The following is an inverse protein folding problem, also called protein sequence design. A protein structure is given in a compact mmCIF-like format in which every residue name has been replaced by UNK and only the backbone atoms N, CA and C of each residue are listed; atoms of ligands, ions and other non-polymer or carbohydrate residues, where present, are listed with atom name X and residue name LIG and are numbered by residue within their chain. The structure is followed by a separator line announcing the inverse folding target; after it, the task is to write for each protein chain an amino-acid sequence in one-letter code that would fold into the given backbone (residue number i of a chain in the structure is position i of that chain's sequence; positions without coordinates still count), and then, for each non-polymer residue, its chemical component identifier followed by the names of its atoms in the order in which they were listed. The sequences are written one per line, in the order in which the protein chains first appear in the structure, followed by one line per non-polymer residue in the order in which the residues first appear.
data_IF_165942170820
#
_entry.id   IF_165942170820
#
_cell.length_a   1.000
_cell.length_b   1.000
_cell.length_c   1.000
_cell.angle_alpha   90.00
_cell.angle_beta   90.00
_cell.angle_gamma   90.00
#
_symmetry.space_group_name_H-M   'P 1'
#
loop_
_entity.id
_entity.type
_entity.pdbx_description
1 polymer ?
#
# COMPACT_ATOMS: atom_id res chain seq x y z
N UNK A 1 4.33 7.76 7.38
CA UNK A 1 2.53 7.76 8.39
C UNK A 1 2.05 6.82 8.80
N UNK A 2 1.08 6.74 10.02
CA UNK A 2 0.76 6.03 10.74
C UNK A 2 -0.84 6.36 11.11
N UNK A 3 -1.45 5.57 10.66
CA UNK A 3 -2.95 6.09 11.41
C UNK A 3 -3.31 4.16 12.05
N UNK A 4 -2.91 3.93 12.93
CA UNK A 4 -2.85 3.20 14.08
C UNK A 4 -3.52 3.13 15.30
N UNK A 5 -4.55 2.35 15.79
CA UNK A 5 -4.75 2.30 17.46
C UNK A 5 -4.31 1.38 18.74
N UNK A 6 -2.71 1.33 18.95
CA UNK A 6 -2.48 0.13 19.09
C UNK A 6 -2.72 0.05 21.14
N UNK A 7 -2.54 1.31 21.33
CA UNK A 7 -2.55 1.64 22.42
C UNK A 7 -4.13 2.79 23.33
N UNK A 8 -4.48 2.68 22.49
CA UNK A 8 -5.92 4.03 23.18
C UNK A 8 -6.96 3.95 22.28
N UNK A 9 -8.41 4.14 22.47
CA UNK A 9 -9.43 4.84 21.93
C UNK A 9 -9.44 5.90 20.91
N UNK A 10 -8.53 5.57 19.70
CA UNK A 10 -8.42 6.83 18.58
C UNK A 10 -8.96 6.79 17.76
N UNK A 11 -9.44 7.65 16.81
CA UNK A 11 -10.37 7.13 15.45
C UNK A 11 -9.36 7.10 14.50
N UNK A 12 -9.63 5.38 13.57
CA UNK A 12 -8.50 5.52 12.59
C UNK A 12 -8.72 5.08 11.44
N UNK A 13 -9.87 6.76 11.06
CA UNK A 13 -10.47 7.26 10.47
C UNK A 13 -9.62 8.40 9.81
N UNK A 14 -9.12 8.74 8.10
CA UNK A 14 -8.67 9.78 7.92
C UNK A 14 -8.32 9.57 6.73
N UNK A 15 -7.96 10.75 5.79
CA UNK A 15 -7.78 11.27 4.62
C UNK A 15 -6.41 11.91 4.44
N UNK A 16 -5.44 11.13 3.95
CA UNK A 16 -4.07 11.56 4.13
C UNK A 16 -4.35 12.11 1.83
N UNK A 17 -3.77 13.16 1.66
CA UNK A 17 -3.15 13.88 0.29
C UNK A 17 -1.85 14.56 0.09
N UNK A 18 -1.07 13.24 0.04
CA UNK A 18 0.43 13.88 -0.26
C UNK A 18 1.14 14.07 -1.38
N UNK A 19 1.93 14.64 -1.59
CA UNK A 19 3.00 14.83 -3.21
C UNK A 19 4.69 14.76 -1.93
N UNK A 20 4.90 14.14 -2.52
CA UNK A 20 6.65 13.40 -1.98
C UNK A 20 7.38 13.58 -3.09
N UNK A 21 8.59 13.63 -2.87
CA UNK A 21 9.76 13.22 -3.45
C UNK A 21 11.17 12.97 -2.05
N UNK A 22 11.17 11.55 -1.99
CA UNK A 22 12.25 11.32 -1.01
C UNK A 22 12.48 9.74 -1.07
N UNK A 23 13.74 9.61 -0.38
CA UNK A 23 14.08 8.06 -0.64
C UNK A 23 13.38 7.28 0.46
N UNK A 24 12.44 7.25 0.85
CA UNK A 24 11.99 6.05 1.95
C UNK A 24 10.70 6.85 2.42
N UNK A 25 9.34 6.16 2.33
CA UNK A 25 8.38 6.19 2.59
C UNK A 25 7.43 5.13 3.24
N UNK A 26 6.80 4.99 4.64
CA UNK A 26 6.45 4.20 5.18
C UNK A 26 5.06 4.44 5.79
N UNK A 27 4.06 3.35 5.03
CA UNK A 27 2.69 3.81 5.34
C UNK A 27 1.85 3.24 6.07
N UNK A 28 1.91 2.98 7.15
CA UNK A 28 1.30 1.50 8.14
C UNK A 28 -0.16 2.20 8.75
N UNK A 29 -1.20 1.19 8.16
CA UNK A 29 -2.48 1.90 8.62
C UNK A 29 -3.41 0.10 9.18
N UNK A 30 -4.41 0.61 10.18
CA UNK A 30 -4.88 -0.32 10.69
C UNK A 30 -6.43 0.48 10.61
N UNK A 31 -7.44 -0.51 10.42
CA UNK A 31 -8.84 0.41 10.16
C UNK A 31 -9.15 1.09 8.80
N UNK A 32 -9.94 2.14 8.93
CA UNK A 32 -10.82 3.05 7.73
C UNK A 32 -9.85 4.55 7.52
N UNK A 33 -8.51 4.12 6.74
CA UNK A 33 -8.12 5.59 6.13
C UNK A 33 -7.89 5.18 4.82
N UNK A 34 -8.22 6.51 4.21
CA UNK A 34 -7.49 6.42 2.54
C UNK A 34 -6.55 7.64 2.66
N UNK A 35 -5.13 6.99 2.13
CA UNK A 35 -4.31 7.43 1.38
C UNK A 35 -4.16 7.90 -0.26
N UNK A 36 -4.37 8.92 -0.31
CA UNK A 36 -3.95 9.65 -1.77
C UNK A 36 -2.10 10.57 -1.88
N UNK A 37 -1.46 9.45 -2.56
CA UNK A 37 0.08 9.62 -2.42
C UNK A 37 0.79 9.74 -3.87
N UNK A 38 1.01 11.10 -4.20
CA UNK A 38 1.74 11.27 -5.40
C UNK A 38 3.02 11.40 -5.75
N UNK A 39 3.78 11.36 -6.79
CA UNK A 39 5.30 11.62 -6.97
C UNK A 39 6.49 10.81 -7.01
N UNK A 40 7.42 11.32 -6.32
CA UNK A 40 8.60 9.57 -6.54
C UNK A 40 9.14 9.18 -5.27
N UNK A 41 9.34 8.26 -5.07
CA UNK A 41 9.70 7.39 -3.94
C UNK A 41 10.85 6.39 -4.12
N UNK A 42 11.80 6.54 -3.54
CA UNK A 42 12.86 5.48 -4.15
C UNK A 42 12.55 4.15 -3.24
N UNK A 43 11.91 4.03 -1.70
CA UNK A 43 11.74 2.53 -1.29
C UNK A 43 10.51 2.97 -0.19
N UNK A 44 8.95 2.40 -1.01
CA UNK A 44 8.05 2.27 -0.42
C UNK A 44 7.62 0.92 0.41
N UNK A 45 7.25 1.24 1.82
CA UNK A 45 6.55 0.26 2.51
C UNK A 45 5.23 0.28 2.86
N UNK A 46 4.36 -0.62 1.99
CA UNK A 46 2.74 -0.66 2.62
C UNK A 46 2.72 -1.81 3.57
N UNK A 47 2.00 -1.25 4.81
CA UNK A 47 1.71 -2.12 5.99
C UNK A 47 0.30 -1.81 6.34
N UNK A 48 -0.45 -3.00 5.75
CA UNK A 48 -2.40 -3.35 6.20
C UNK A 48 -2.30 -4.26 6.80
N UNK A 49 -2.62 -4.06 8.45
CA UNK A 49 -3.08 -4.78 9.06
C UNK A 49 -4.17 -5.38 9.00
N UNK A 50 -5.63 -4.91 9.10
CA UNK A 50 -6.35 -4.40 9.34
C UNK A 50 -7.37 -3.53 8.71
N UNK A 51 -8.76 -3.86 8.32
CA UNK A 51 -9.72 -3.05 7.83
C UNK A 51 -9.73 -2.89 6.41
N UNK A 52 -10.56 -1.63 6.01
CA UNK A 52 -10.85 -1.11 4.91
C UNK A 52 -10.11 -0.22 4.22
N UNK A 53 -8.93 0.18 4.69
CA UNK A 53 -8.20 1.25 4.16
C UNK A 53 -7.88 1.32 2.85
N UNK A 54 -7.62 2.14 2.11
CA UNK A 54 -7.55 2.09 0.43
C UNK A 54 -6.22 2.56 0.51
N UNK A 55 -5.63 3.13 -0.52
CA UNK A 55 -4.25 3.00 -0.88
C UNK A 55 -4.72 3.81 -2.49
N UNK A 56 -4.35 4.96 -2.88
CA UNK A 56 -4.13 5.60 -4.14
C UNK A 56 -2.78 6.22 -4.33
N UNK A 57 -2.07 5.38 -5.41
CA UNK A 57 -0.31 5.30 -5.26
C UNK A 57 -0.14 5.41 -7.01
N UNK A 58 -1.58 5.28 -7.80
CA UNK A 58 -0.72 5.24 -9.14
C UNK A 58 0.04 6.43 -9.74
N UNK A 59 0.25 7.81 -9.26
CA UNK A 59 0.60 8.68 -9.57
C UNK A 59 1.99 8.72 -8.83
N UNK A 60 2.45 7.48 -8.24
CA UNK A 60 3.60 7.55 -7.12
C UNK A 60 4.45 6.91 -8.01
N UNK A 61 5.41 7.44 -8.59
CA UNK A 61 6.84 6.44 -9.00
C UNK A 61 7.50 6.21 -7.85
N UNK A 62 7.23 4.78 -7.60
CA UNK A 62 7.95 4.12 -6.42
C UNK A 62 9.13 2.95 -7.24
N UNK A 63 10.19 2.99 -7.20
CA UNK A 63 11.30 2.31 -7.82
C UNK A 63 11.32 1.16 -7.00
N UNK A 64 11.36 0.94 -5.63
CA UNK A 64 11.18 -0.72 -5.04
C UNK A 64 10.22 -0.58 -3.83
N UNK A 65 8.53 -1.59 -4.24
CA UNK A 65 7.65 -1.62 -3.23
C UNK A 65 7.75 -2.65 -2.46
N UNK A 66 7.89 -2.72 -0.65
CA UNK A 66 7.25 -4.05 -0.42
C UNK A 66 5.71 -3.39 0.16
N UNK A 67 5.11 -4.71 0.06
CA UNK A 67 3.69 -4.75 0.69
C UNK A 67 3.25 -6.00 1.48
N UNK A 68 2.88 -5.66 2.77
CA UNK A 68 1.86 -6.77 3.60
C UNK A 68 0.60 -6.28 3.42
N UNK A 69 -0.65 -6.96 3.17
CA UNK A 69 -1.82 -6.52 2.88
C UNK A 69 -2.70 -7.79 3.56
N UNK A 70 -3.52 -7.42 4.85
CA UNK A 70 -4.22 -7.65 5.13
C UNK A 70 -5.75 -7.74 5.62
N UNK A 71 -6.00 -6.34 4.72
CA UNK A 71 -7.26 -5.35 4.51
C UNK A 71 -8.37 -6.28 3.53
N UNK A 72 -9.15 -5.53 3.64
CA UNK A 72 -10.37 -5.88 2.87
C UNK A 72 -10.42 -4.94 1.36
N UNK A 73 -9.60 -3.89 1.19
CA UNK A 73 -9.81 -2.64 0.04
C UNK A 73 -8.69 -2.90 -0.84
N UNK A 74 -9.14 -2.50 -1.51
CA UNK A 74 -7.69 -2.27 -3.00
C UNK A 74 -6.37 -1.22 -2.57
N UNK A 75 -5.87 -1.73 -3.23
CA UNK A 75 -4.25 -0.72 -3.66
C UNK A 75 -3.72 -0.26 -4.40
N UNK A 76 -3.57 0.50 -4.74
CA UNK A 76 -3.00 0.67 -6.07
C UNK A 76 -1.51 1.29 -6.11
N UNK A 77 -0.75 0.76 -7.10
CA UNK A 77 0.68 1.25 -6.85
C UNK A 77 1.14 1.11 -8.33
N UNK A 78 2.15 1.84 -8.59
CA UNK A 78 3.73 2.20 -9.75
C UNK A 78 4.41 1.94 -9.43
N UNK A 79 4.80 0.46 -9.31
CA UNK A 79 6.45 0.28 -9.12
C UNK A 79 7.30 0.91 -10.19
N UNK A 80 8.50 0.71 -10.44
CA UNK A 80 9.72 0.77 -11.53
C UNK A 80 10.28 0.04 -11.67
N UNK A 81 11.03 -0.76 -10.19
CA UNK A 81 12.12 -1.75 -10.31
C UNK A 81 11.37 -2.99 -9.78
N UNK A 82 10.82 -2.88 -8.69
CA UNK A 82 10.85 -4.34 -7.65
C UNK A 82 9.45 -3.89 -6.99
N UNK A 83 8.38 -4.98 -7.14
CA UNK A 83 7.28 -5.57 -6.19
C UNK A 83 7.24 -6.77 -5.13
N UNK A 84 7.12 -6.45 -4.21
CA UNK A 84 7.40 -7.77 -3.30
C UNK A 84 5.89 -7.37 -2.41
N UNK A 85 4.82 -8.79 -2.20
CA UNK A 85 3.29 -8.63 -2.04
C UNK A 85 3.63 -9.62 -1.61
N UNK A 86 3.27 -9.76 0.22
CA UNK A 86 2.61 -10.57 0.37
C UNK A 86 1.06 -10.15 1.12
N UNK A 87 0.13 -11.10 -0.02
CA UNK A 87 -1.49 -10.70 0.26
C UNK A 87 -2.39 -12.15 1.36
N UNK A 88 -2.59 -11.87 2.52
CA UNK A 88 -3.48 -12.30 3.56
C UNK A 88 -4.49 -11.83 4.03
N UNK A 89 -4.65 -11.37 2.74
CA UNK A 89 -6.11 -10.80 2.77
C UNK A 89 -7.03 -10.80 1.31
N UNK A 90 -8.06 -9.97 1.93
CA UNK A 90 -9.53 -10.10 0.90
C UNK A 90 -9.47 -9.05 -0.19
N UNK A 91 -8.88 -8.25 0.01
CA UNK A 91 -8.59 -6.89 -0.63
C UNK A 91 -7.39 -7.21 -2.04
N UNK A 92 -7.31 -6.26 -2.92
CA UNK A 92 -6.45 -6.84 -4.35
C UNK A 92 -5.50 -5.64 -3.86
N UNK A 93 -4.06 -5.66 -4.52
CA UNK A 93 -3.18 -5.14 -5.14
C UNK A 93 -2.90 -4.79 -7.06
N UNK A 94 -4.03 -3.54 -6.88
CA UNK A 94 -3.85 -3.30 -8.37
C UNK A 94 -2.50 -2.67 -8.93
N UNK A 95 -1.92 -2.68 -9.98
CA UNK A 95 -0.36 -2.26 -10.57
C UNK A 95 -0.37 -2.52 -11.55
N UNK A 96 -0.19 -0.48 -11.49
CA UNK A 96 -0.56 -0.04 -13.10
C UNK A 96 1.09 -0.01 -14.00
N UNK A 97 1.69 -0.49 -13.30
CA UNK A 97 2.80 -0.59 -14.55
C UNK A 97 3.90 -2.24 -13.52
N UNK A 98 3.89 -3.08 -15.11
CA UNK A 98 4.62 -3.68 -14.59
C UNK A 98 6.35 -3.87 -14.18
N UNK A 99 6.73 -3.75 -12.99
CA UNK A 99 8.07 -3.96 -12.87
C UNK A 99 9.08 -5.14 -13.28
N UNK A 100 10.42 -5.23 -13.57
CA UNK A 100 11.16 -6.16 -13.96
C UNK A 100 11.31 -7.42 -12.53
N UNK A 101 11.27 -6.91 -12.04
CA UNK A 101 11.31 -7.78 -10.37
C UNK A 101 10.07 -8.17 -9.50
N UNK A 102 9.90 -9.26 -9.05
CA UNK A 102 8.74 -9.21 -8.83
C UNK A 102 8.62 -10.53 -8.08
N UNK A 103 8.36 -10.97 -6.62
CA UNK A 103 7.98 -11.89 -5.59
C UNK A 103 6.68 -11.58 -4.80
N UNK A 104 5.51 -12.81 -5.27
CA UNK A 104 4.24 -12.39 -4.82
C UNK A 104 3.55 -13.66 -4.40
N UNK A 105 2.80 -13.46 -3.04
CA UNK A 105 2.60 -14.74 -2.39
C UNK A 105 1.02 -13.91 -1.98
N UNK A 106 0.08 -15.03 -2.53
CA UNK A 106 -1.86 -14.57 -2.37
C UNK A 106 -2.05 -15.60 -1.70
N UNK A 107 -1.96 -15.42 -0.10
CA UNK A 107 -2.63 -17.04 0.78
C UNK A 107 -4.04 -16.88 1.09
N UNK A 108 -4.74 -15.95 0.91
CA UNK A 108 -5.82 -15.93 0.72
C UNK A 108 -6.81 -15.67 -0.65
N UNK A 109 -7.73 -14.69 -0.58
CA UNK A 109 -8.62 -14.56 -1.98
C UNK A 109 -8.06 -13.53 -2.51
N UNK A 110 -7.43 -12.23 -1.55
CA UNK A 110 -7.02 -11.23 -2.75
C UNK A 110 -6.06 -11.34 -3.51
N UNK A 111 -5.99 -10.58 -4.64
CA UNK A 111 -5.27 -11.22 -6.00
C UNK A 111 -4.07 -9.79 -5.83
N UNK A 112 -2.86 -10.18 -7.01
CA UNK A 112 -2.22 -8.79 -7.33
C UNK A 112 -2.63 -8.78 -8.78
N UNK A 113 -3.46 -7.38 -9.32
CA UNK A 113 -4.22 -7.31 -10.62
C UNK A 113 -2.96 -6.48 -11.40
N UNK A 114 -2.34 -7.12 -12.49
CA UNK A 114 -1.91 -6.11 -13.55
C UNK A 114 -2.71 -5.23 -14.20
N UNK A 115 -2.73 -4.24 -14.47
CA UNK A 115 -3.53 -3.72 -15.78
C UNK A 115 -2.84 -3.37 -16.81
#
# INVERSE_FOLDING_TARGET
MISEDFNEEYHTDGLFVLQVNCERLNVTINNLSTCFIEGNVENLKLQFFSGDARFEGRNLLAQNINIFHRGSNDIIINPQVSLVADLVGTGDVIVVNRPPVLDIQEQYTGRVIFE
#
